data_IF_876592195227
#
_entry.id   IF_876592195227
#
_cell.length_a   1.000
_cell.length_b   1.000
_cell.length_c   1.000
_cell.angle_alpha   90.00
_cell.angle_beta   90.00
_cell.angle_gamma   90.00
#
_symmetry.space_group_name_H-M   'P 1'
#
loop_
_entity.id
_entity.type
_entity.pdbx_description
1 polymer ?
#
# COMPACT_ATOMS: atom_id res chain seq x y z
N UNK A 1 15.57 77.58 -10.07
CA UNK A 1 15.22 77.96 -8.69
C UNK A 1 14.15 76.83 -7.76
N UNK A 2 14.78 76.19 -7.14
CA UNK A 2 13.81 75.73 -5.66
C UNK A 2 12.92 76.60 -5.39
N UNK A 3 12.09 76.45 -4.68
CA UNK A 3 11.61 74.88 -3.93
C UNK A 3 9.95 74.57 -3.50
N UNK A 4 9.93 73.79 -2.89
CA UNK A 4 9.09 73.21 -1.98
C UNK A 4 7.68 73.24 -2.36
N UNK A 5 7.23 71.98 -1.19
CA UNK A 5 6.97 71.22 -0.66
C UNK A 5 5.14 70.74 -0.65
N UNK A 6 5.05 69.55 0.04
CA UNK A 6 5.10 68.89 1.11
C UNK A 6 3.84 68.31 1.79
N UNK A 7 4.60 66.62 1.04
CA UNK A 7 4.29 65.91 3.05
C UNK A 7 3.17 64.94 2.42
N UNK A 8 2.87 63.98 3.03
CA UNK A 8 3.60 63.29 4.51
C UNK A 8 3.05 61.84 4.30
N UNK A 9 3.60 60.79 4.82
CA UNK A 9 3.52 59.64 5.59
C UNK A 9 2.53 58.55 5.50
N UNK A 10 2.60 57.69 6.08
CA UNK A 10 3.07 56.41 6.72
C UNK A 10 3.18 54.96 6.10
N UNK A 11 3.88 54.58 5.79
CA UNK A 11 4.74 53.56 7.18
C UNK A 11 3.39 53.08 7.85
N UNK A 12 3.65 51.23 7.93
CA UNK A 12 3.81 50.30 8.66
C UNK A 12 3.59 48.82 7.93
N UNK A 13 4.49 47.58 8.18
CA UNK A 13 4.44 46.44 8.13
C UNK A 13 3.93 45.83 9.56
N UNK A 14 4.31 44.81 9.85
CA UNK A 14 3.56 43.44 9.66
C UNK A 14 2.61 42.53 10.81
N UNK A 15 1.99 41.43 10.62
CA UNK A 15 1.79 40.19 11.64
C UNK A 15 1.11 39.61 11.21
N UNK A 16 0.93 38.22 11.53
CA UNK A 16 0.46 36.77 11.75
C UNK A 16 -0.85 36.56 12.72
N UNK A 17 -1.27 36.08 11.66
CA UNK A 17 -2.67 35.07 13.10
C UNK A 17 -3.24 34.08 12.46
N UNK A 18 -2.84 32.78 12.70
CA UNK A 18 -3.30 32.04 13.48
C UNK A 18 -4.55 32.08 14.01
N UNK A 19 -5.53 31.37 13.71
CA UNK A 19 -7.14 30.80 15.00
C UNK A 19 -7.52 29.60 14.78
N UNK A 20 -7.28 28.44 15.80
CA UNK A 20 -7.67 27.56 15.62
C UNK A 20 -9.17 27.62 16.71
N UNK A 21 -10.21 26.72 16.43
CA UNK A 21 -11.05 26.62 17.53
C UNK A 21 -12.46 26.01 16.71
N UNK A 22 -12.02 24.82 17.34
CA UNK A 22 -13.71 23.75 17.20
C UNK A 22 -15.00 24.56 17.91
N UNK A 23 -16.00 24.50 17.64
CA UNK A 23 -16.81 23.61 18.57
C UNK A 23 -17.53 22.07 18.34
N UNK A 24 -17.66 21.38 19.40
CA UNK A 24 -18.15 19.67 19.07
C UNK A 24 -19.37 20.14 20.08
N UNK A 25 -20.33 19.27 19.14
CA UNK A 25 -21.57 18.87 19.55
C UNK A 25 -22.51 19.10 20.24
N UNK A 26 -23.90 19.16 19.67
CA UNK A 26 -24.57 17.89 20.38
C UNK A 26 -25.61 18.08 19.55
N UNK A 27 -26.84 16.39 19.07
CA UNK A 27 -27.80 15.98 19.31
C UNK A 27 -28.93 16.60 18.35
N UNK A 28 -28.82 15.93 16.97
CA UNK A 28 -30.75 15.78 16.83
C UNK A 28 -30.41 13.74 16.37
N UNK A 29 -30.45 13.01 17.09
CA UNK A 29 -31.26 11.88 16.61
C UNK A 29 -32.54 11.83 16.11
N UNK A 30 -32.88 11.24 14.99
CA UNK A 30 -34.13 11.03 14.52
C UNK A 30 -34.13 9.63 13.37
N UNK A 31 -35.04 9.00 14.14
CA UNK A 31 -34.80 7.49 13.43
C UNK A 31 -36.03 7.60 12.38
N UNK A 32 -35.31 7.44 11.11
CA UNK A 32 -36.40 7.10 10.02
C UNK A 32 -35.20 5.83 8.93
N UNK A 33 -36.05 4.69 9.14
CA UNK A 33 -34.76 3.53 8.72
C UNK A 33 -34.95 3.20 6.94
N UNK A 34 -33.99 2.40 6.89
CA UNK A 34 -33.50 1.58 5.35
C UNK A 34 -33.85 2.55 4.25
N UNK A 35 -32.78 1.96 3.26
CA UNK A 35 -32.52 0.99 2.24
C UNK A 35 -31.07 1.08 1.87
N UNK A 36 -30.31 0.20 1.40
CA UNK A 36 -29.22 -0.66 1.81
C UNK A 36 -28.14 -0.18 0.95
N UNK A 37 -27.26 0.58 0.87
CA UNK A 37 -25.83 0.35 0.05
C UNK A 37 -24.91 0.22 1.14
N UNK A 38 -24.88 -1.09 1.82
CA UNK A 38 -23.78 -1.62 2.67
C UNK A 38 -22.74 -1.23 1.55
N UNK A 39 -21.56 -1.08 1.68
CA UNK A 39 -20.36 -1.57 1.12
C UNK A 39 -19.88 -3.04 1.40
N UNK A 40 -19.95 -3.82 0.00
CA UNK A 40 -19.61 -5.08 0.35
C UNK A 40 -19.13 -5.94 1.58
N UNK A 41 -19.80 -6.66 2.14
CA UNK A 41 -19.04 -7.25 2.97
C UNK A 41 -17.87 -7.63 2.53
N UNK A 42 -16.33 -7.21 3.20
CA UNK A 42 -15.25 -7.95 3.03
C UNK A 42 -15.79 -9.36 3.75
N UNK A 43 -15.63 -10.24 2.52
CA UNK A 43 -15.73 -12.06 2.75
C UNK A 43 -13.90 -11.74 3.41
N UNK A 44 -13.93 -12.43 4.82
CA UNK A 44 -12.58 -12.10 5.87
C UNK A 44 -11.43 -13.15 4.83
N UNK A 45 -10.85 -12.30 4.21
CA UNK A 45 -9.28 -12.99 3.37
C UNK A 45 -8.95 -13.22 4.89
N UNK A 46 -8.70 -14.44 4.39
CA UNK A 46 -7.27 -14.85 5.31
C UNK A 46 -6.25 -14.24 5.18
N UNK A 47 -5.40 -13.56 6.51
CA UNK A 47 -4.37 -13.13 6.77
C UNK A 47 -3.24 -13.75 6.97
N UNK A 48 -2.36 -14.19 6.32
CA UNK A 48 -1.26 -15.13 6.62
C UNK A 48 -0.24 -14.50 7.05
N UNK A 49 1.09 -14.61 8.05
CA UNK A 49 2.26 -13.73 7.61
C UNK A 49 3.20 -15.00 7.07
N UNK A 50 4.32 -14.31 6.54
CA UNK A 50 5.01 -15.16 5.71
C UNK A 50 6.43 -14.28 5.04
N UNK A 51 7.53 -14.97 4.04
CA UNK A 51 8.13 -14.23 4.01
C UNK A 51 8.60 -14.15 2.30
N UNK A 52 9.28 -13.32 1.69
CA UNK A 52 9.00 -13.47 0.38
C UNK A 52 10.54 -13.23 -0.03
N UNK A 53 11.22 -14.17 -0.78
CA UNK A 53 12.36 -13.82 -1.38
C UNK A 53 12.11 -13.92 -2.88
N UNK A 54 13.12 -12.70 -3.17
CA UNK A 54 13.12 -11.87 -4.95
C UNK A 54 14.90 -11.96 -5.13
N UNK A 55 14.82 -12.43 -6.65
CA UNK A 55 16.19 -12.36 -7.30
C UNK A 55 16.10 -11.62 -8.46
N UNK A 56 16.81 -12.04 -9.12
CA UNK A 56 16.70 -11.20 -10.41
C UNK A 56 15.92 -11.80 -11.47
N UNK A 57 15.71 -13.29 -11.40
CA UNK A 57 14.35 -13.81 -12.16
C UNK A 57 13.26 -14.30 -11.44
N UNK A 58 13.25 -14.21 -10.39
CA UNK A 58 12.14 -15.33 -9.65
C UNK A 58 11.84 -14.82 -8.21
N UNK A 59 10.94 -15.34 -8.26
CA UNK A 59 10.08 -14.86 -6.37
C UNK A 59 9.67 -16.52 -6.11
N UNK A 60 10.06 -16.28 -4.31
CA UNK A 60 9.71 -17.46 -3.91
C UNK A 60 9.01 -16.98 -2.89
N UNK A 61 8.11 -17.43 -2.33
CA UNK A 61 7.15 -16.93 -1.34
C UNK A 61 6.68 -17.95 -0.18
N UNK A 62 6.77 -18.20 1.06
CA UNK A 62 6.33 -19.23 2.05
C UNK A 62 5.64 -18.32 3.01
N UNK A 63 4.36 -19.04 3.76
CA UNK A 63 3.60 -18.80 4.77
C UNK A 63 4.40 -19.74 6.07
N UNK A 64 3.71 -19.13 7.06
CA UNK A 64 5.24 -18.79 8.05
C UNK A 64 4.10 -20.92 9.02
N UNK A 65 2.89 -20.31 8.49
CA UNK A 65 2.38 -22.05 9.30
C UNK A 65 1.68 -23.11 8.39
N UNK A 66 2.47 -23.13 7.23
CA UNK A 66 1.98 -24.08 5.75
C UNK A 66 2.56 -24.86 5.19
N UNK A 67 2.37 -25.85 4.78
CA UNK A 67 2.62 -26.60 4.20
C UNK A 67 3.51 -26.80 2.79
N UNK A 68 2.86 -25.30 1.87
CA UNK A 68 3.23 -24.74 1.25
C UNK A 68 4.15 -23.84 0.81
N UNK A 69 4.46 -23.52 -0.71
CA UNK A 69 5.33 -22.39 -0.91
C UNK A 69 4.58 -22.07 -2.55
N UNK A 70 4.99 -20.35 -2.89
CA UNK A 70 5.02 -19.81 -3.80
C UNK A 70 6.14 -19.65 -4.56
N UNK A 71 6.05 -20.06 -5.75
CA UNK A 71 7.25 -20.35 -6.98
C UNK A 71 7.22 -19.37 -7.94
N UNK A 72 7.51 -18.49 -8.36
CA UNK A 72 6.87 -17.34 -9.74
C UNK A 72 8.34 -17.55 -10.62
N UNK A 73 8.15 -16.75 -11.74
CA UNK A 73 9.33 -16.54 -12.53
C UNK A 73 8.72 -14.81 -13.06
N UNK A 74 9.59 -13.83 -12.97
CA UNK A 74 9.50 -12.47 -13.38
C UNK A 74 9.85 -12.40 -14.94
N UNK A 75 8.68 -11.63 -15.22
CA UNK A 75 8.78 -11.42 -16.62
C UNK A 75 9.72 -10.27 -16.48
N UNK A 76 10.85 -9.85 -16.16
CA UNK A 76 11.79 -8.82 -16.50
C UNK A 76 12.62 -8.90 -15.03
N UNK A 77 13.82 -8.76 -15.79
CA UNK A 77 15.46 -9.13 -15.10
C UNK A 77 15.08 -7.46 -13.96
N UNK A 78 15.05 -8.17 -12.59
CA UNK A 78 15.21 -6.95 -11.75
C UNK A 78 16.55 -6.45 -11.27
N UNK A 79 17.14 -5.35 -11.07
CA UNK A 79 18.33 -5.17 -10.61
C UNK A 79 19.04 -5.67 -9.17
N UNK A 80 18.62 -6.67 -8.60
CA UNK A 80 18.17 -6.91 -7.16
C UNK A 80 18.71 -8.10 -7.30
N UNK A 81 20.71 -8.56 -6.42
CA UNK A 81 21.18 -9.92 -6.69
C UNK A 81 20.29 -10.80 -5.62
N UNK A 82 19.52 -10.24 -4.82
CA UNK A 82 18.28 -11.24 -3.91
C UNK A 82 18.09 -10.48 -3.18
N UNK A 83 16.89 -10.41 -2.30
CA UNK A 83 16.38 -9.94 -1.54
C UNK A 83 15.32 -10.65 -0.49
N UNK A 84 15.39 -10.96 0.71
CA UNK A 84 14.38 -11.85 1.49
C UNK A 84 13.61 -10.60 2.55
N UNK A 85 12.11 -10.39 1.93
CA UNK A 85 11.58 -9.65 2.49
C UNK A 85 10.93 -10.28 3.94
N UNK A 86 11.42 -9.78 5.10
CA UNK A 86 10.34 -10.46 6.17
C UNK A 86 9.41 -9.63 6.57
N UNK A 87 8.76 -10.53 7.38
CA UNK A 87 7.23 -9.92 7.80
C UNK A 87 6.34 -9.67 6.26
N UNK A 88 6.12 -10.50 5.60
CA UNK A 88 4.99 -10.06 4.77
C UNK A 88 4.04 -10.62 5.05
N UNK A 89 2.79 -9.83 4.59
CA UNK A 89 1.36 -10.31 4.27
C UNK A 89 0.82 -11.08 3.40
N UNK A 90 0.18 -12.16 3.34
CA UNK A 90 -0.88 -12.55 2.50
C UNK A 90 -1.93 -12.86 2.56
N UNK A 91 -2.88 -12.27 1.59
CA UNK A 91 -4.27 -12.05 2.14
C UNK A 91 -4.44 -12.96 0.54
N UNK A 92 -5.50 -13.98 0.75
CA UNK A 92 -5.75 -14.81 0.09
C UNK A 92 -7.24 -15.95 0.62
N UNK A 93 -8.39 -16.46 -0.46
CA UNK A 93 -8.47 -17.55 0.33
C UNK A 93 -9.16 -18.62 0.14
N UNK A 94 -7.73 -19.45 -0.75
CA UNK A 94 -6.66 -20.64 -0.80
C UNK A 94 -5.62 -20.06 -1.69
N UNK A 95 -4.79 -21.13 -1.24
CA UNK A 95 -2.94 -21.16 -1.64
C UNK A 95 -3.53 -21.46 -2.97
N UNK A 96 -4.20 -22.12 -3.89
CA UNK A 96 -4.08 -22.14 -5.63
C UNK A 96 -4.81 -20.17 -6.35
N UNK A 97 -4.99 -19.35 -5.49
CA UNK A 97 -5.33 -17.57 -5.70
C UNK A 97 -4.10 -17.09 -6.08
N UNK A 98 -2.87 -18.06 -5.76
CA UNK A 98 -1.30 -17.44 -6.20
C UNK A 98 -1.01 -18.25 -7.46
N UNK A 99 -1.74 -18.72 -7.90
CA UNK A 99 -1.42 -19.34 -9.51
C UNK A 99 -1.84 -18.34 -10.65
N UNK A 100 -0.88 -18.67 -11.63
CA UNK A 100 -0.80 -17.21 -12.78
C UNK A 100 0.05 -16.56 -12.85
N UNK A 101 -0.58 -15.59 -13.12
CA UNK A 101 0.12 -13.75 -13.39
C UNK A 101 -0.66 -12.86 -12.20
N UNK A 102 0.44 -12.37 -11.67
CA UNK A 102 0.93 -11.45 -10.96
C UNK A 102 1.10 -10.09 -11.57
N UNK A 103 0.86 -8.87 -10.83
CA UNK A 103 1.65 -7.59 -10.47
C UNK A 103 1.61 -6.79 -9.58
N UNK A 104 2.51 -5.81 -9.61
CA UNK A 104 3.29 -5.16 -8.11
C UNK A 104 4.22 -4.12 -8.54
N UNK A 105 4.45 -3.79 -7.31
CA UNK A 105 5.33 -2.40 -6.71
C UNK A 105 5.99 -3.30 -6.01
N UNK A 106 7.79 -2.75 -5.78
CA UNK A 106 8.37 -2.89 -4.45
C UNK A 106 8.62 -1.21 -4.89
N UNK A 107 9.39 -0.71 -3.75
CA UNK A 107 9.52 0.49 -3.29
C UNK A 107 8.75 1.37 -2.47
N UNK A 108 9.09 2.91 -2.31
CA UNK A 108 8.35 3.87 -1.05
C UNK A 108 8.52 3.31 -0.06
N UNK A 109 9.32 2.38 0.64
CA UNK A 109 9.12 2.06 2.03
C UNK A 109 8.21 0.41 1.57
N UNK A 110 7.37 0.05 0.88
CA UNK A 110 6.35 -0.83 0.94
C UNK A 110 6.64 -2.06 -0.02
N UNK A 111 6.22 -3.30 -0.63
CA UNK A 111 6.24 -4.39 -1.72
C UNK A 111 4.52 -4.84 -1.40
N UNK A 112 3.88 -4.88 -2.68
CA UNK A 112 2.67 -4.81 -2.93
C UNK A 112 2.66 -5.76 -4.41
N UNK A 113 2.42 -6.94 -4.22
CA UNK A 113 2.02 -7.87 -5.56
C UNK A 113 0.49 -8.30 -4.94
N UNK A 114 0.00 -8.46 -6.78
CA UNK A 114 -1.31 -8.62 -6.65
C UNK A 114 -1.56 -9.87 -8.00
N UNK A 115 -2.70 -10.54 -7.65
CA UNK A 115 -3.17 -11.67 -8.53
C UNK A 115 -4.44 -11.48 -8.91
N UNK A 116 -4.66 -10.47 -9.97
CA UNK A 116 -5.79 -9.84 -10.48
C UNK A 116 -6.90 -10.51 -10.68
N UNK A 117 -6.63 -11.99 -11.24
CA UNK A 117 -7.67 -13.08 -11.51
C UNK A 117 -8.09 -13.16 -10.08
N UNK A 118 -7.79 -13.33 -8.98
CA UNK A 118 -7.92 -14.50 -7.38
C UNK A 118 -8.31 -13.46 -6.47
N UNK A 119 -7.64 -11.70 -6.65
CA UNK A 119 -7.97 -11.01 -5.65
C UNK A 119 -6.91 -10.98 -4.59
N UNK A 120 -5.87 -12.15 -4.70
CA UNK A 120 -4.67 -12.42 -3.61
C UNK A 120 -3.78 -11.55 -4.19
N UNK A 121 -3.30 -11.00 -2.72
CA UNK A 121 -1.88 -10.19 -2.71
C UNK A 121 -1.11 -10.48 -1.30
N UNK A 122 -0.29 -9.81 -1.62
CA UNK A 122 0.91 -9.91 -0.78
C UNK A 122 2.15 -8.60 -0.59
N UNK A 123 1.64 -8.00 1.23
CA UNK A 123 1.99 -6.74 1.37
C UNK A 123 3.31 -7.18 2.00
N UNK A 124 4.15 -6.03 2.29
CA UNK A 124 5.07 -6.02 3.20
C UNK A 124 5.74 -4.61 3.30
N UNK A 125 6.46 -4.47 4.16
CA UNK A 125 8.07 -3.71 4.15
C UNK A 125 8.98 -3.48 2.98
N UNK A 126 9.54 -2.81 2.30
CA UNK A 126 10.20 -2.52 1.33
C UNK A 126 11.64 -1.58 1.90
N UNK A 127 12.62 -1.98 1.88
CA UNK A 127 13.81 -1.32 1.91
C UNK A 127 14.76 -1.10 0.76
N UNK A 128 14.00 -1.52 -0.26
CA UNK A 128 14.88 -2.32 -1.28
C UNK A 128 14.14 -0.86 -2.39
N UNK A 129 15.02 0.01 -3.67
CA UNK A 129 14.44 0.60 -4.62
C UNK A 129 13.15 0.24 -5.14
N UNK A 130 13.27 0.97 -5.68
CA UNK A 130 11.55 1.55 -6.39
C UNK A 130 11.38 0.74 -7.93
N UNK A 131 10.99 -0.31 -8.29
CA UNK A 131 10.82 -1.22 -9.13
C UNK A 131 9.72 -1.81 -9.02
N UNK A 132 9.17 -1.87 -10.96
CA UNK A 132 7.44 -2.46 -11.24
C UNK A 132 7.93 -4.10 -11.21
N UNK A 133 6.87 -4.76 -10.55
CA UNK A 133 7.09 -6.21 -10.68
C UNK A 133 6.14 -7.15 -11.68
N UNK A 134 6.17 -8.06 -12.15
CA UNK A 134 5.21 -8.55 -12.84
C UNK A 134 5.99 -10.09 -13.09
N UNK A 135 5.27 -11.26 -13.09
CA UNK A 135 5.68 -12.57 -13.62
C UNK A 135 4.35 -13.50 -13.68
N UNK A 136 4.67 -14.66 -13.28
CA UNK A 136 3.59 -15.50 -13.18
C UNK A 136 4.01 -16.67 -12.54
N UNK A 137 3.21 -17.37 -11.32
CA UNK A 137 3.51 -17.94 -10.13
C UNK A 137 2.77 -19.24 -10.47
N UNK A 138 3.11 -20.55 -9.61
CA UNK A 138 2.75 -21.75 -8.87
C UNK A 138 3.20 -21.59 -7.66
N UNK A 139 1.88 -22.70 -6.95
CA UNK A 139 2.28 -23.72 -5.74
C UNK A 139 3.33 -24.42 -5.87
N UNK A 140 4.00 -24.80 -5.19
CA UNK A 140 4.88 -25.28 -4.86
C UNK A 140 4.73 -26.76 -3.80
N UNK A 141 3.84 -27.08 -3.26
CA UNK A 141 3.91 -28.08 -1.85
C UNK A 141 5.06 -28.92 -1.56
N UNK A 142 5.72 -28.52 -0.20
CA UNK A 142 6.72 -29.59 -0.17
C UNK A 142 6.29 -30.84 -0.12
N UNK A 143 7.47 -31.90 -0.24
CA UNK A 143 6.38 -32.96 0.33
C UNK A 143 6.74 -33.13 1.52
#
# INVERSE_FOLDING_TARGET
MRPFLVCLLAVVLPAASFASQEPFCEDKISRTGRLFGRPAFYDLEESVPGFVYINKNFIRGRVSDDSWGLIGVLEQKLPLEGFKFKHMTFTMDKAEDFIGRFEGFIGRGQIVLKWPKSGASIVGRSIVGDFPVSGTSRISKKP
#
